data_IF_504004097162
#
_entry.id   IF_504004097162
#
_cell.length_a   1.000
_cell.length_b   1.000
_cell.length_c   1.000
_cell.angle_alpha   90.00
_cell.angle_beta   90.00
_cell.angle_gamma   90.00
#
_symmetry.space_group_name_H-M   'P 1'
#
loop_
_entity.id
_entity.type
_entity.pdbx_description
1 polymer ?
#
# COMPACT_ATOMS: atom_id res chain seq x y z
N UNK A 1 7.76 -22.53 7.06
CA UNK A 1 8.26 -20.43 7.08
C UNK A 1 7.10 -20.41 8.61
N UNK A 2 7.50 -19.55 9.18
CA UNK A 2 6.99 -18.24 10.40
C UNK A 2 6.89 -17.16 9.23
N UNK A 3 5.97 -16.70 10.31
CA UNK A 3 5.40 -15.32 10.06
C UNK A 3 5.39 -14.66 11.11
N UNK A 4 6.12 -13.57 12.11
CA UNK A 4 5.95 -12.54 12.73
C UNK A 4 5.14 -11.09 12.00
N UNK A 5 4.36 -11.10 12.16
CA UNK A 5 3.89 -9.69 12.26
C UNK A 5 3.94 -8.46 13.42
N UNK A 6 4.24 -7.17 12.95
CA UNK A 6 4.62 -6.48 14.40
C UNK A 6 3.36 -6.03 14.61
N UNK A 7 3.16 -5.49 15.67
CA UNK A 7 2.04 -5.16 17.29
C UNK A 7 1.28 -3.89 16.22
N UNK A 8 1.84 -3.21 15.29
CA UNK A 8 1.50 -2.27 14.84
C UNK A 8 0.78 -2.55 13.48
N UNK A 9 1.00 -3.71 13.05
CA UNK A 9 -0.19 -4.35 12.17
C UNK A 9 -0.63 -5.48 12.46
N UNK A 10 -1.35 -5.27 13.77
CA UNK A 10 -2.13 -6.13 14.44
C UNK A 10 -3.23 -6.84 13.64
N UNK A 11 -3.99 -6.06 12.66
CA UNK A 11 -5.46 -6.36 11.91
C UNK A 11 -4.58 -7.12 10.95
N UNK A 12 -3.88 -7.24 10.92
CA UNK A 12 -3.28 -8.27 9.53
C UNK A 12 -2.60 -10.20 10.40
N UNK A 13 -2.44 -9.77 11.97
CA UNK A 13 -2.53 -10.71 12.73
C UNK A 13 -3.65 -11.86 12.42
N UNK A 14 -3.46 -13.55 11.89
CA UNK A 14 -4.45 -14.52 12.10
C UNK A 14 -5.33 -14.38 11.10
N UNK A 15 -5.29 -13.37 9.58
CA UNK A 15 -5.63 -12.85 8.47
C UNK A 15 -5.46 -14.54 7.73
N UNK A 16 -6.51 -15.27 7.93
CA UNK A 16 -6.45 -16.29 6.99
C UNK A 16 -6.31 -15.72 5.41
N UNK A 17 -6.51 -14.98 4.81
CA UNK A 17 -5.99 -14.34 3.76
C UNK A 17 -4.64 -13.97 3.68
N UNK A 18 -4.13 -13.94 4.81
CA UNK A 18 -2.37 -13.51 5.03
C UNK A 18 -1.94 -14.74 3.91
N UNK A 19 -1.38 -14.36 2.56
CA UNK A 19 -0.84 -15.10 2.16
C UNK A 19 0.87 -15.28 2.17
N UNK A 20 1.18 -14.67 3.19
CA UNK A 20 2.16 -15.19 3.83
C UNK A 20 3.01 -16.14 4.86
N UNK A 21 1.87 -16.78 4.81
CA UNK A 21 2.09 -18.23 5.90
C UNK A 21 1.47 -18.37 7.41
N UNK A 22 1.96 -18.96 7.90
CA UNK A 22 1.49 -19.26 9.56
C UNK A 22 2.26 -17.78 10.15
N UNK A 23 0.94 -17.27 10.85
CA UNK A 23 1.32 -16.73 12.16
C UNK A 23 2.04 -17.39 13.00
N UNK A 24 2.92 -18.43 13.77
CA UNK A 24 3.20 -18.76 14.54
C UNK A 24 4.86 -18.72 14.86
N UNK A 25 5.13 -17.23 14.98
CA UNK A 25 6.11 -17.33 15.48
C UNK A 25 6.69 -18.21 16.51
N UNK A 26 8.24 -18.62 16.50
CA UNK A 26 8.06 -19.39 17.74
C UNK A 26 10.06 -19.00 17.50
N UNK A 27 10.18 -17.20 18.52
CA UNK A 27 11.56 -17.36 18.18
C UNK A 27 12.98 -18.24 18.62
N UNK A 28 12.53 -19.19 19.31
CA UNK A 28 13.48 -20.17 19.27
C UNK A 28 14.02 -21.18 18.84
N UNK A 29 12.63 -21.37 17.08
CA UNK A 29 12.99 -22.26 16.25
C UNK A 29 13.72 -21.65 15.30
N UNK A 30 14.48 -22.40 14.65
CA UNK A 30 15.79 -22.20 13.93
C UNK A 30 15.19 -21.62 12.24
N UNK A 31 14.02 -22.49 12.37
CA UNK A 31 13.03 -22.60 11.08
C UNK A 31 13.12 -21.25 10.19
N UNK A 32 13.11 -20.78 8.95
CA UNK A 32 13.46 -19.24 8.09
C UNK A 32 12.03 -18.68 8.65
N UNK A 33 12.56 -16.95 8.55
CA UNK A 33 10.82 -16.09 9.30
C UNK A 33 11.47 -14.98 8.61
N UNK A 34 9.96 -14.73 8.15
CA UNK A 34 9.64 -13.33 7.69
C UNK A 34 8.71 -12.40 8.96
N UNK A 35 9.55 -11.37 8.68
CA UNK A 35 9.12 -9.97 9.29
C UNK A 35 8.60 -9.04 9.03
N UNK A 36 7.09 -9.00 9.40
CA UNK A 36 6.27 -7.90 8.63
C UNK A 36 6.32 -6.88 9.39
N UNK A 37 6.71 -5.74 8.83
CA UNK A 37 6.99 -4.62 9.72
C UNK A 37 8.08 -4.13 10.94
N UNK A 38 9.05 -3.02 11.25
CA UNK A 38 10.38 -2.87 11.63
C UNK A 38 9.74 -1.52 12.51
N UNK A 39 8.89 -1.58 13.05
CA UNK A 39 8.50 0.01 13.85
C UNK A 39 9.28 0.02 15.27
N UNK A 40 9.60 -0.78 15.70
CA UNK A 40 10.54 -0.12 17.00
C UNK A 40 11.29 -1.43 17.26
N UNK A 41 12.02 -0.63 18.63
CA UNK A 41 12.99 -1.79 19.20
C UNK A 41 12.48 -3.22 19.59
N UNK A 42 11.73 -3.45 19.77
CA UNK A 42 10.68 -4.91 20.21
C UNK A 42 10.53 -5.63 18.90
N UNK A 43 10.48 -5.12 17.44
CA UNK A 43 10.58 -5.87 16.19
C UNK A 43 11.80 -6.09 16.03
N UNK A 44 12.78 -4.95 15.72
CA UNK A 44 14.47 -5.39 16.05
C UNK A 44 14.79 -6.34 16.38
N UNK A 45 14.83 -6.08 17.62
CA UNK A 45 15.18 -7.15 18.60
C UNK A 45 14.45 -8.69 18.68
N UNK A 46 13.51 -8.85 18.12
CA UNK A 46 12.91 -10.09 17.77
C UNK A 46 14.00 -10.45 16.46
N UNK A 47 13.80 -9.76 15.47
CA UNK A 47 14.46 -9.93 14.32
C UNK A 47 15.84 -10.51 14.67
N UNK A 48 17.22 -9.72 15.22
CA UNK A 48 18.18 -10.13 15.72
C UNK A 48 18.26 -11.46 16.24
N UNK A 49 16.94 -11.42 17.61
CA UNK A 49 17.27 -12.84 17.56
C UNK A 49 17.34 -14.01 17.36
N UNK A 50 16.43 -13.82 16.55
CA UNK A 50 15.98 -15.18 15.43
C UNK A 50 17.17 -15.94 14.94
N UNK A 51 17.45 -16.98 15.07
CA UNK A 51 18.99 -17.92 14.91
C UNK A 51 18.61 -18.46 13.22
N UNK A 52 17.41 -18.19 12.59
CA UNK A 52 17.52 -18.75 11.04
C UNK A 52 17.30 -17.69 10.57
N UNK A 53 17.32 -18.07 9.05
CA UNK A 53 16.92 -17.28 7.76
C UNK A 53 16.44 -16.19 8.15
N UNK A 54 16.44 -14.61 7.91
CA UNK A 54 15.54 -13.63 8.14
C UNK A 54 15.34 -12.88 6.87
N UNK A 55 13.65 -12.83 6.54
CA UNK A 55 13.48 -11.82 5.43
C UNK A 55 12.61 -11.09 6.58
N UNK A 56 12.72 -9.81 5.58
CA UNK A 56 12.26 -8.46 6.04
C UNK A 56 11.03 -8.39 5.39
N UNK A 57 10.15 -8.22 5.23
CA UNK A 57 9.08 -7.28 4.61
C UNK A 57 8.29 -6.18 5.14
N UNK A 58 8.94 -5.52 4.51
CA UNK A 58 8.34 -3.73 5.45
C UNK A 58 7.52 -3.43 4.64
N UNK A 59 6.58 -2.50 5.66
CA UNK A 59 5.14 -1.99 5.84
C UNK A 59 5.30 -0.27 5.51
N UNK A 60 5.84 -0.09 4.61
CA UNK A 60 5.69 1.24 4.07
C UNK A 60 6.16 2.76 5.78
N UNK A 61 5.36 3.06 6.35
CA UNK A 61 5.30 3.65 7.52
C UNK A 61 6.24 3.03 8.52
N UNK A 62 6.59 1.58 8.69
CA UNK A 62 7.83 1.39 9.48
C UNK A 62 8.84 1.81 8.98
N UNK A 63 9.30 1.77 7.84
CA UNK A 63 11.03 2.44 6.96
C UNK A 63 10.48 4.17 8.02
N UNK A 64 9.55 4.98 7.49
CA UNK A 64 9.65 6.18 8.36
C UNK A 64 9.94 6.17 9.93
N UNK A 65 9.68 5.07 10.79
CA UNK A 65 10.30 4.72 11.64
C UNK A 65 11.38 4.51 12.25
N UNK A 66 12.29 3.48 11.04
CA UNK A 66 13.33 3.05 11.58
C UNK A 66 14.11 4.41 10.70
N UNK A 67 14.23 5.10 9.93
CA UNK A 67 14.82 6.37 9.17
C UNK A 67 14.92 7.53 10.43
N UNK A 68 13.80 7.47 11.58
CA UNK A 68 13.78 8.89 12.38
C UNK A 68 14.53 7.93 13.96
N UNK A 69 14.76 6.87 13.19
CA UNK A 69 16.08 5.89 14.77
C UNK A 69 14.63 5.46 15.73
N UNK A 70 15.13 4.29 16.47
CA UNK A 70 14.04 3.58 17.39
C UNK A 70 14.54 4.29 19.03
N UNK A 71 13.63 4.42 19.64
CA UNK A 71 13.62 5.32 21.22
C UNK A 71 13.57 4.12 21.72
N UNK A 72 14.45 3.70 23.42
CA UNK A 72 14.02 2.92 24.31
C UNK A 72 13.19 2.73 25.14
N UNK A 73 12.89 3.88 25.40
CA UNK A 73 11.73 4.68 26.36
C UNK A 73 10.74 5.33 25.34
N UNK A 74 9.70 5.21 25.41
CA UNK A 74 8.28 6.39 25.50
C UNK A 74 8.51 7.23 25.72
N UNK A 75 8.41 8.48 25.23
CA UNK A 75 8.76 9.91 25.46
C UNK A 75 10.17 10.61 25.91
N UNK A 76 11.06 9.74 25.38
CA UNK A 76 12.25 10.08 25.19
C UNK A 76 13.42 9.48 25.69
N UNK A 77 14.57 10.04 25.98
CA UNK A 77 15.38 8.95 26.26
C UNK A 77 16.96 8.91 25.10
N UNK A 78 17.79 7.34 25.25
CA UNK A 78 18.54 6.83 24.15
C UNK A 78 18.29 6.57 22.95
N UNK A 79 18.15 7.01 21.75
CA UNK A 79 17.81 6.90 20.45
C UNK A 79 18.55 6.23 19.67
N UNK A 80 18.31 4.82 19.43
CA UNK A 80 19.21 4.12 18.17
C UNK A 80 19.31 4.74 16.85
N UNK A 81 20.45 5.15 16.69
CA UNK A 81 20.43 5.45 15.43
C UNK A 81 20.21 4.76 14.07
N UNK A 82 19.47 4.49 12.84
CA UNK A 82 19.49 3.62 11.88
C UNK A 82 20.67 3.30 11.14
N UNK A 83 22.25 3.71 11.17
CA UNK A 83 22.61 3.63 10.23
C UNK A 83 23.55 2.14 10.86
N UNK A 84 23.60 1.97 12.30
CA UNK A 84 24.51 0.59 12.56
C UNK A 84 23.60 -0.11 12.67
N UNK A 85 22.11 -0.38 12.46
CA UNK A 85 21.16 -1.10 12.22
C UNK A 85 20.98 -1.57 11.00
N UNK A 86 21.29 -0.66 9.88
CA UNK A 86 21.27 -0.66 8.47
C UNK A 86 22.27 -1.49 8.07
N UNK A 87 23.41 -1.67 8.77
CA UNK A 87 24.66 -2.26 8.31
C UNK A 87 24.42 -3.68 8.44
N UNK A 88 23.79 -3.90 9.93
CA UNK A 88 23.09 -5.41 10.46
C UNK A 88 22.21 -5.79 9.49
N UNK A 89 21.45 -4.99 9.27
CA UNK A 89 20.16 -5.84 8.62
C UNK A 89 20.50 -6.00 6.93
N UNK A 90 21.29 -4.98 6.71
CA UNK A 90 22.20 -5.81 4.99
C UNK A 90 22.61 -6.89 4.97
N UNK A 91 23.71 -7.36 6.24
CA UNK A 91 24.42 -8.41 6.14
C UNK A 91 23.60 -9.61 6.47
N UNK A 92 22.53 -9.64 7.53
CA UNK A 92 22.26 -10.77 8.13
C UNK A 92 20.30 -10.75 7.70
N UNK A 93 20.05 -9.76 6.55
CA UNK A 93 18.24 -10.47 6.35
C UNK A 93 18.74 -9.91 5.03
N UNK A 94 17.38 -10.42 4.32
CA UNK A 94 17.01 -10.33 2.75
C UNK A 94 15.91 -9.41 3.03
N UNK A 95 15.71 -7.92 2.39
CA UNK A 95 14.67 -7.08 2.49
C UNK A 95 13.73 -7.17 0.89
N UNK A 96 12.33 -7.20 1.50
CA UNK A 96 11.23 -7.06 0.97
C UNK A 96 10.76 -5.58 0.63
N UNK A 97 10.42 -4.59 -0.07
CA UNK A 97 9.68 -3.55 -0.37
C UNK A 97 8.57 -3.76 -1.32
N UNK A 98 7.37 -2.81 -1.41
CA UNK A 98 6.63 -2.99 -2.77
C UNK A 98 6.23 -2.41 -3.31
N UNK A 99 7.18 -0.85 -3.59
CA UNK A 99 7.63 0.17 -4.28
C UNK A 99 9.02 0.54 -4.37
N UNK A 100 9.50 1.30 -5.52
CA UNK A 100 10.28 2.33 -5.71
C UNK A 100 10.88 3.25 -4.37
N UNK A 101 10.09 3.64 -3.94
CA UNK A 101 10.28 5.16 -3.17
C UNK A 101 10.50 4.01 -1.90
N UNK A 102 9.71 3.73 -1.80
CA UNK A 102 9.99 2.55 -0.17
C UNK A 102 11.79 1.69 -0.52
N UNK A 103 12.43 1.67 -1.85
CA UNK A 103 12.95 0.85 -1.95
C UNK A 103 14.10 1.81 -1.85
N UNK A 104 14.40 3.23 -2.44
CA UNK A 104 15.45 4.23 -2.17
C UNK A 104 15.30 4.55 -0.88
N UNK A 105 14.33 4.69 -0.40
CA UNK A 105 14.34 4.66 1.15
C UNK A 105 14.94 4.32 2.41
N UNK A 106 15.01 3.01 1.82
CA UNK A 106 15.68 2.07 2.46
C UNK A 106 17.78 2.00 1.85
N UNK A 107 18.03 2.05 0.72
CA UNK A 107 19.03 2.32 0.24
C UNK A 107 19.76 3.43 0.20
N UNK A 108 19.12 4.18 1.00
CA UNK A 108 20.01 5.24 1.38
C UNK A 108 20.71 5.07 2.82
N UNK A 109 20.37 4.54 3.38
CA UNK A 109 20.75 3.31 4.46
C UNK A 109 21.87 2.66 4.31
N UNK A 110 22.00 2.01 2.62
CA UNK A 110 22.48 0.68 2.37
C UNK A 110 22.19 -0.56 2.61
N UNK A 111 20.74 -0.69 2.59
CA UNK A 111 19.91 -1.72 2.86
C UNK A 111 19.53 -1.86 1.35
N UNK A 112 19.66 -2.65 0.69
CA UNK A 112 19.03 -3.14 -0.82
C UNK A 112 18.16 -3.97 -0.61
N UNK A 113 16.94 -3.75 -0.60
CA UNK A 113 15.32 -4.09 -1.28
C UNK A 113 14.94 -5.11 -2.50
N UNK A 114 14.54 -6.03 -2.62
CA UNK A 114 13.79 -6.34 -3.70
C UNK A 114 12.38 -5.96 -3.94
N UNK A 115 11.96 -4.95 -5.14
CA UNK A 115 10.30 -5.11 -5.15
C UNK A 115 9.63 -5.81 -4.91
N UNK A 116 8.47 -6.06 -4.38
CA UNK A 116 7.29 -7.13 -4.75
C UNK A 116 6.23 -6.36 -4.05
N UNK A 117 4.93 -5.90 -5.06
CA UNK A 117 4.12 -5.81 -4.67
C UNK A 117 3.26 -6.83 -3.69
N UNK A 118 2.43 -6.08 -2.78
CA UNK A 118 1.68 -7.61 -1.85
C UNK A 118 -0.02 -7.24 -2.23
N UNK A 119 -0.37 -7.74 -1.59
CA UNK A 119 -2.17 -7.82 -1.93
C UNK A 119 -2.32 -8.90 -1.02
N UNK A 120 -3.58 -8.46 -0.30
CA UNK A 120 -3.70 -9.62 1.23
C UNK A 120 -5.08 -10.44 1.01
N UNK A 121 -5.60 -9.82 0.09
CA UNK A 121 -6.96 -10.50 -0.35
C UNK A 121 -6.64 -11.88 -1.35
N UNK A 122 -7.61 -12.49 -2.26
CA UNK A 122 -7.18 -13.93 -2.81
C UNK A 122 -7.61 -13.18 -4.01
N UNK A 123 -6.76 -13.07 -4.79
CA UNK A 123 -6.78 -12.73 -6.43
C UNK A 123 -7.93 -13.17 -7.47
N UNK A 124 -8.38 -14.49 -7.01
CA UNK A 124 -9.31 -15.62 -7.77
C UNK A 124 -10.86 -14.90 -7.96
N UNK A 125 -10.53 -13.64 -6.32
CA UNK A 125 -12.13 -13.40 -5.69
C UNK A 125 -12.54 -11.70 -7.03
N UNK A 126 -11.71 -11.71 -7.76
CA UNK A 126 -11.47 -10.62 -8.71
C UNK A 126 -11.94 -11.29 -10.34
N UNK A 127 -12.80 -10.93 -10.50
CA UNK A 127 -13.41 -10.71 -12.09
C UNK A 127 -12.98 -8.88 -12.69
N UNK A 128 -12.86 -9.49 -14.06
CA UNK A 128 -13.07 -8.38 -14.66
C UNK A 128 -14.51 -7.46 -14.58
N UNK A 129 -15.01 -6.60 -13.63
CA UNK A 129 -15.79 -5.72 -13.84
C UNK A 129 -16.27 -4.45 -14.83
N UNK A 130 -15.21 -4.15 -14.98
CA UNK A 130 -14.64 -2.45 -15.78
C UNK A 130 -16.02 -2.60 -17.12
N UNK A 131 -16.44 -1.43 -16.69
CA UNK A 131 -17.11 -1.10 -18.33
C UNK A 131 -16.84 0.80 -18.14
N UNK A 132 -16.74 1.24 -19.47
CA UNK A 132 -17.20 2.39 -19.33
C UNK A 132 -18.54 3.34 -19.23
N UNK A 133 -18.39 4.13 -18.54
CA UNK A 133 -19.19 5.01 -18.33
C UNK A 133 -19.57 6.02 -18.71
N UNK A 134 -20.82 7.06 -18.94
CA UNK A 134 -20.83 8.55 -19.75
C UNK A 134 -20.07 9.23 -19.01
N UNK A 135 -20.02 9.12 -17.37
CA UNK A 135 -19.01 10.33 -16.99
C UNK A 135 -18.33 9.11 -15.85
N UNK A 136 -17.11 9.12 -15.96
CA UNK A 136 -16.56 8.15 -15.02
C UNK A 136 -16.83 8.69 -13.65
N UNK A 137 -16.80 7.60 -13.08
CA UNK A 137 -16.53 7.56 -11.63
C UNK A 137 -15.11 6.92 -10.58
N UNK A 138 -14.75 7.58 -10.04
CA UNK A 138 -13.36 7.53 -9.40
C UNK A 138 -13.72 7.03 -7.82
N UNK A 139 -13.11 6.14 -7.57
CA UNK A 139 -12.89 5.91 -6.05
C UNK A 139 -11.06 6.33 -4.96
N UNK A 140 -11.07 6.73 -3.86
CA UNK A 140 -10.53 6.98 -3.17
C UNK A 140 -10.47 6.36 -1.55
N UNK A 141 -9.91 6.03 -0.82
CA UNK A 141 -10.18 5.33 0.82
C UNK A 141 -9.21 6.30 1.85
N UNK A 142 -9.18 6.49 2.54
CA UNK A 142 -8.41 7.07 4.22
C UNK A 142 -8.67 6.01 4.81
N UNK A 143 -7.60 5.69 5.92
CA UNK A 143 -7.38 5.07 6.99
C UNK A 143 -7.50 6.03 7.65
N UNK A 144 -8.15 6.22 9.22
CA UNK A 144 -8.22 7.10 10.33
C UNK A 144 -8.56 7.91 9.52
N UNK A 145 -7.82 9.38 10.05
CA UNK A 145 -8.46 10.89 10.12
C UNK A 145 -7.21 11.53 9.22
N UNK A 146 -6.34 10.94 8.60
CA UNK A 146 -5.08 11.31 8.53
C UNK A 146 -5.63 12.04 6.30
N UNK A 147 -6.55 12.83 6.36
CA UNK A 147 -6.69 13.03 5.03
C UNK A 147 -5.73 13.65 3.90
N UNK A 148 -4.80 14.91 4.64
CA UNK A 148 -3.77 15.51 3.65
C UNK A 148 -2.63 13.93 3.37
N UNK A 149 -2.24 12.99 3.72
CA UNK A 149 -1.61 11.89 3.79
C UNK A 149 -2.25 11.21 2.53
N UNK A 150 -3.58 11.63 2.23
CA UNK A 150 -4.40 10.16 1.46
C UNK A 150 -4.49 11.44 0.15
N UNK A 151 -4.33 12.45 0.57
CA UNK A 151 -4.27 13.66 -1.45
C UNK A 151 -5.63 14.10 -0.94
N UNK A 152 -6.84 14.25 -0.47
CA UNK A 152 -8.20 14.54 -0.37
C UNK A 152 -8.20 15.65 -0.69
N UNK A 153 -7.18 16.66 -0.36
CA UNK A 153 -6.91 17.94 -0.47
C UNK A 153 -6.10 18.27 -2.11
N UNK A 154 -5.64 17.57 -2.55
CA UNK A 154 -5.36 17.28 -3.88
C UNK A 154 -7.13 17.49 -4.84
N UNK A 155 -7.60 16.03 -4.54
CA UNK A 155 -8.99 16.10 -4.74
C UNK A 155 -9.74 17.21 -4.98
N UNK A 156 -10.01 17.93 -3.89
CA UNK A 156 -11.12 19.48 -3.53
C UNK A 156 -10.35 20.29 -4.62
N UNK A 157 -8.73 20.46 -4.98
CA UNK A 157 -8.28 21.72 -5.39
C UNK A 157 -8.42 20.90 -7.07
N UNK A 158 -8.56 19.75 -7.47
CA UNK A 158 -8.95 19.49 -8.73
C UNK A 158 -10.03 19.18 -9.42
N UNK A 159 -11.20 19.17 -8.33
CA UNK A 159 -12.47 18.27 -8.68
C UNK A 159 -13.30 19.45 -9.35
N UNK A 160 -12.91 20.79 -9.83
CA UNK A 160 -14.03 20.88 -11.09
C UNK A 160 -13.48 21.07 -12.21
N UNK A 161 -11.85 20.73 -12.29
CA UNK A 161 -11.13 20.43 -13.62
C UNK A 161 -11.35 19.02 -14.40
N UNK A 162 -12.12 18.30 -13.13
CA UNK A 162 -12.14 17.06 -14.12
C UNK A 162 -13.49 16.66 -14.19
N UNK A 163 -13.66 16.10 -15.30
CA UNK A 163 -14.69 15.52 -15.76
C UNK A 163 -15.10 13.93 -15.24
N UNK A 164 -15.26 13.47 -14.13
CA UNK A 164 -15.56 12.38 -13.36
C UNK A 164 -15.98 12.83 -12.14
N UNK A 165 -17.06 12.15 -11.48
CA UNK A 165 -17.70 11.83 -10.37
C UNK A 165 -16.51 11.34 -9.43
N UNK A 166 -16.31 11.90 -8.04
CA UNK A 166 -15.11 11.29 -6.70
C UNK A 166 -16.13 10.89 -5.96
N UNK A 167 -15.90 9.73 -5.51
CA UNK A 167 -15.97 8.95 -4.74
C UNK A 167 -15.31 8.29 -3.67
N UNK A 168 -15.18 9.58 -2.24
CA UNK A 168 -14.07 9.35 -1.11
C UNK A 168 -14.95 8.27 -0.14
N UNK A 169 -14.19 7.59 0.76
CA UNK A 169 -14.47 6.67 1.67
C UNK A 169 -13.32 6.79 2.46
N UNK A 170 -13.93 6.56 3.80
CA UNK A 170 -13.51 6.85 5.22
C UNK A 170 -14.06 7.38 6.28
N UNK A 171 -12.99 7.65 7.42
CA UNK A 171 -13.78 8.27 8.89
C UNK A 171 -14.78 9.82 9.03
N UNK A 172 -15.38 10.23 7.82
CA UNK A 172 -15.50 11.79 7.46
C UNK A 172 -16.71 11.92 7.54
N UNK A 173 -17.75 11.09 8.45
CA UNK A 173 -18.91 12.29 8.92
C UNK A 173 -19.09 13.54 9.24
N UNK A 174 -17.81 14.27 8.88
CA UNK A 174 -18.28 15.46 9.36
C UNK A 174 -16.98 16.31 8.14
N UNK A 175 -16.51 15.53 7.08
CA UNK A 175 -16.24 16.38 5.81
C UNK A 175 -17.37 16.98 4.76
N UNK A 176 -16.76 18.28 5.09
CA UNK A 176 -18.00 19.04 3.86
C UNK A 176 -17.06 19.46 2.15
N UNK A 177 -17.79 18.94 1.08
CA UNK A 177 -17.39 19.55 0.20
C UNK A 177 -18.39 20.72 -0.44
N UNK A 178 -17.94 21.34 -1.41
CA UNK A 178 -18.36 22.12 -2.33
C UNK A 178 -18.82 21.86 -3.18
N UNK A 179 -17.77 20.87 -3.87
CA UNK A 179 -18.17 20.17 -4.77
C UNK A 179 -19.11 19.31 -5.61
N UNK A 180 -20.15 19.77 -6.50
CA UNK A 180 -21.25 18.60 -7.26
C UNK A 180 -20.52 17.51 -7.37
N UNK A 181 -19.26 17.20 -7.72
CA UNK A 181 -19.00 15.91 -8.26
C UNK A 181 -17.92 15.14 -7.52
N UNK A 182 -17.89 15.76 -6.26
CA UNK A 182 -17.40 14.86 -5.15
C UNK A 182 -18.77 14.05 -3.97
N UNK A 183 -18.59 13.12 -4.28
CA UNK A 183 -19.07 12.37 -3.17
C UNK A 183 -18.88 11.45 -2.07
N UNK A 184 -19.16 11.96 -0.66
CA UNK A 184 -18.23 11.75 0.07
C UNK A 184 -19.51 10.70 1.14
N UNK A 185 -18.78 9.37 1.16
CA UNK A 185 -19.61 8.24 1.88
C UNK A 185 -19.12 7.47 3.44
N UNK A 186 -18.19 8.88 3.62
CA UNK A 186 -18.21 7.74 5.14
C UNK A 186 -17.08 6.87 5.11
N UNK A 187 -17.59 6.47 6.49
CA UNK A 187 -17.04 5.22 6.55
C UNK A 187 -17.97 3.84 6.46
N UNK A 188 -17.89 3.37 5.58
CA UNK A 188 -18.85 1.91 4.98
C UNK A 188 -18.06 0.28 5.55
N UNK A 189 -18.99 -0.47 5.61
CA UNK A 189 -18.15 -2.15 5.59
C UNK A 189 -17.65 -2.05 4.43
N UNK A 190 -16.63 -2.89 4.63
CA UNK A 190 -15.78 -3.25 3.17
C UNK A 190 -16.51 -4.19 2.51
N UNK A 191 -17.85 -4.90 2.50
CA UNK A 191 -18.17 -5.33 1.73
C UNK A 191 -18.87 -5.11 0.94
N UNK A 192 -19.64 -3.85 1.48
CA UNK A 192 -20.69 -2.42 0.80
C UNK A 192 -19.57 -1.70 -0.02
N UNK A 193 -18.58 -1.05 0.40
CA UNK A 193 -17.40 -0.53 -0.30
C UNK A 193 -17.13 -1.30 -1.64
N UNK A 194 -16.73 -2.75 -1.50
CA UNK A 194 -16.16 -3.32 -2.38
C UNK A 194 -17.25 -3.42 -3.56
N UNK A 195 -18.63 -3.98 -3.58
CA UNK A 195 -19.83 -3.66 -4.01
C UNK A 195 -20.00 -2.25 -5.32
N UNK A 196 -19.55 -1.31 -4.12
CA UNK A 196 -19.70 0.27 -4.78
C UNK A 196 -18.75 0.28 -5.89
N UNK A 197 -17.90 0.37 -5.59
CA UNK A 197 -16.16 0.79 -6.35
C UNK A 197 -15.80 -0.28 -7.52
N UNK A 198 -16.23 -1.60 -7.27
CA UNK A 198 -16.11 -2.64 -8.32
C UNK A 198 -16.56 -2.76 -9.86
N UNK A 199 -17.27 -1.53 -9.97
CA UNK A 199 -18.00 -0.75 -10.98
C UNK A 199 -17.52 0.46 -11.53
N UNK A 200 -16.60 0.71 -10.68
CA UNK A 200 -16.30 2.21 -11.05
C UNK A 200 -15.13 2.14 -12.27
N UNK A 201 -14.10 3.17 -12.59
CA UNK A 201 -13.41 3.40 -13.66
C UNK A 201 -11.99 3.26 -13.06
N UNK A 202 -11.72 3.83 -12.03
CA UNK A 202 -10.59 4.12 -11.44
C UNK A 202 -10.19 4.35 -9.85
N UNK A 203 -9.35 3.60 -9.41
CA UNK A 203 -8.83 3.60 -7.84
C UNK A 203 -8.12 4.28 -7.98
N UNK A 204 -7.81 5.54 -6.98
CA UNK A 204 -7.58 7.09 -6.76
C UNK A 204 -6.67 6.91 -5.52
N UNK A 205 -4.89 6.86 -5.70
CA UNK A 205 -4.41 6.39 -4.48
C UNK A 205 -3.20 7.64 -4.70
N UNK A 206 -3.31 8.70 -3.93
CA UNK A 206 -2.37 10.13 -4.17
C UNK A 206 -1.13 10.25 -2.65
N UNK A 207 -1.22 9.27 -2.05
CA UNK A 207 -0.46 8.92 -0.83
C UNK A 207 1.35 9.68 -1.80
N UNK A 208 1.94 10.27 -0.91
CA UNK A 208 3.15 10.48 -1.30
C UNK A 208 4.26 9.38 -0.69
N UNK A 209 4.01 8.67 0.32
CA UNK A 209 4.44 7.28 1.14
C UNK A 209 3.55 6.17 1.23
N UNK A 210 3.68 5.29 0.75
CA UNK A 210 2.60 4.07 0.73
C UNK A 210 3.27 2.98 0.58
N UNK A 211 2.92 1.76 0.91
CA UNK A 211 3.11 0.70 0.02
C UNK A 211 2.14 0.36 -0.81
N UNK A 212 1.83 -0.90 -1.58
CA UNK A 212 1.31 -1.21 -2.71
C UNK A 212 -0.24 -1.68 -2.06
N UNK A 213 -1.30 -0.16 -2.47
CA UNK A 213 -2.59 -0.27 -1.35
C UNK A 213 -3.70 -1.15 -1.94
N UNK A 214 -4.47 -1.31 -1.09
CA UNK A 214 -5.55 -2.32 -1.55
C UNK A 214 -5.81 -1.46 -2.67
N UNK A 215 -6.31 0.48 -2.75
CA UNK A 215 -7.24 0.40 -3.79
C UNK A 215 -6.69 0.48 -4.86
N UNK A 216 -5.38 0.17 -5.39
CA UNK A 216 -4.29 0.07 -6.71
C UNK A 216 -4.67 -1.82 -7.24
N UNK A 217 -4.65 -2.44 -5.84
CA UNK A 217 -4.83 -3.42 -6.08
C UNK A 217 -6.22 -3.99 -6.35
N UNK A 218 -6.95 -3.89 -5.99
CA UNK A 218 -8.66 -3.81 -6.57
C UNK A 218 -8.86 -3.60 -8.26
N UNK A 219 -8.54 -2.09 -7.64
CA UNK A 219 -8.53 -1.88 -9.41
C UNK A 219 -8.13 -2.24 -10.69
N UNK A 220 -6.65 -2.60 -10.00
CA UNK A 220 -6.05 -3.67 -11.55
C UNK A 220 -6.41 -4.57 -11.55
N UNK A 221 -7.35 -5.32 -10.27
CA UNK A 221 -7.76 -6.79 -10.28
C UNK A 221 -9.28 -7.32 -10.92
N UNK A 222 -9.81 -5.58 -10.62
CA UNK A 222 -11.02 -5.49 -11.43
C UNK A 222 -11.39 -5.21 -12.98
N UNK A 223 -9.95 -4.70 -13.77
CA UNK A 223 -9.29 -4.51 -14.56
C UNK A 223 -9.65 -2.72 -14.63
N UNK A 224 -10.02 -2.23 -13.75
CA UNK A 224 -10.18 -0.61 -13.52
C UNK A 224 -8.83 0.27 -14.49
N UNK A 225 -8.57 1.35 -14.56
CA UNK A 225 -7.79 1.96 -14.59
C UNK A 225 -7.27 2.95 -13.42
N UNK A 226 -6.59 2.41 -12.85
CA UNK A 226 -6.02 2.99 -11.17
C UNK A 226 -5.04 4.24 -11.44
N UNK A 227 -5.13 5.09 -10.83
CA UNK A 227 -4.02 6.54 -10.99
C UNK A 227 -3.91 6.85 -9.53
N UNK A 228 -1.93 7.00 -9.53
CA UNK A 228 -1.30 7.71 -8.89
C UNK A 228 -0.40 8.62 -9.23
N UNK A 229 0.76 8.27 -7.99
CA UNK A 229 1.78 9.40 -8.46
C UNK A 229 3.18 8.55 -8.77
N UNK A 230 3.61 9.07 -9.87
CA UNK A 230 5.01 8.27 -10.90
C UNK A 230 5.73 8.22 -10.04
N UNK A 231 6.38 8.59 -8.89
CA UNK A 231 7.30 8.37 -8.02
C UNK A 231 7.16 6.56 -7.42
N UNK A 232 6.26 6.33 -7.16
CA UNK A 232 5.93 4.58 -7.03
C UNK A 232 6.59 3.39 -7.84
N UNK A 233 6.82 4.23 -9.28
CA UNK A 233 7.18 3.05 -10.62
C UNK A 233 6.54 1.67 -10.61
N UNK A 234 5.45 2.13 -10.36
CA UNK A 234 3.89 0.96 -10.66
C UNK A 234 3.96 0.64 -11.99
N UNK A 235 4.26 -0.52 -12.90
CA UNK A 235 3.95 -0.88 -14.01
C UNK A 235 2.37 -0.76 -14.41
N UNK A 236 2.24 -0.90 -15.52
CA UNK A 236 1.00 -0.41 -16.26
C UNK A 236 0.05 0.43 -15.54
N UNK A 237 -0.05 1.24 -14.48
CA UNK A 237 -0.55 2.13 -13.72
C UNK A 237 -0.62 3.50 -14.30
N UNK A 238 -2.02 4.26 -14.51
CA UNK A 238 -1.67 5.68 -15.00
C UNK A 238 -0.93 6.47 -13.85
N UNK A 239 0.12 7.30 -14.05
CA UNK A 239 0.76 7.96 -12.68
C UNK A 239 0.93 9.08 -13.51
N UNK A 240 1.23 10.19 -12.42
CA UNK A 240 1.25 11.37 -12.55
C UNK A 240 2.50 12.43 -11.82
N UNK A 241 3.50 13.10 -12.68
CA UNK A 241 4.42 13.87 -11.40
C UNK A 241 3.53 14.99 -10.74
N UNK A 242 2.70 15.83 -11.48
CA UNK A 242 2.07 17.08 -11.61
C UNK A 242 0.39 16.83 -10.95
N UNK A 243 -0.25 17.42 -10.24
CA UNK A 243 -1.87 17.87 -10.38
C UNK A 243 -2.26 17.91 -11.77
N UNK A 244 -1.41 18.76 -12.93
CA UNK A 244 -1.79 18.80 -13.98
C UNK A 244 -2.18 17.61 -14.74
N UNK A 245 -0.69 16.53 -14.56
CA UNK A 245 -1.31 15.29 -14.83
C UNK A 245 -2.05 14.62 -14.61
N UNK A 246 -2.14 14.36 -13.53
CA UNK A 246 -3.38 13.82 -12.12
C UNK A 246 -4.73 14.50 -13.26
N UNK A 247 -5.16 15.83 -13.78
CA UNK A 247 -6.52 16.54 -14.24
C UNK A 247 -6.61 15.51 -15.90
N UNK A 248 -5.20 15.24 -16.47
CA UNK A 248 -5.20 14.59 -17.46
C UNK A 248 -5.49 13.22 -17.53
N UNK A 249 -4.83 13.06 -16.70
CA UNK A 249 -5.24 11.09 -16.93
C UNK A 249 -6.68 11.20 -15.97
N UNK A 250 -7.98 11.76 -15.40
CA UNK A 250 -9.09 11.83 -14.91
C UNK A 250 -9.57 12.10 -16.12
N UNK A 251 -9.46 13.09 -16.80
CA UNK A 251 -10.37 13.64 -17.89
C UNK A 251 -10.29 12.73 -19.45
N UNK A 252 -9.09 11.69 -19.05
CA UNK A 252 -8.85 10.59 -20.56
C UNK A 252 -9.60 9.37 -19.93
N UNK A 253 -10.12 9.25 -18.69
CA UNK A 253 -10.81 8.15 -18.36
C UNK A 253 -12.24 7.73 -19.37
N UNK A 254 -12.86 8.57 -19.89
CA UNK A 254 -13.89 9.01 -21.08
C UNK A 254 -13.38 8.07 -21.95
N UNK A 255 -11.98 7.73 -22.26
CA UNK A 255 -11.73 7.79 -23.32
C UNK A 255 -10.64 6.05 -23.32
N UNK A 256 -11.06 5.36 -22.32
CA UNK A 256 -10.92 3.90 -22.12
C UNK A 256 -11.65 3.04 -22.11
N UNK A 257 -12.30 2.33 -23.45
CA UNK A 257 -13.50 1.82 -23.77
C UNK A 257 -13.15 0.16 -23.09
N UNK A 258 -12.16 -0.17 -23.13
CA UNK A 258 -11.70 -1.66 -22.40
C UNK A 258 -10.95 -1.64 -21.20
N UNK A 259 -11.04 -2.33 -20.54
CA UNK A 259 -10.51 -3.07 -19.19
C UNK A 259 -9.12 -2.95 -19.45
N UNK A 260 -8.41 -2.90 -18.36
CA UNK A 260 -6.70 -2.74 -18.20
C UNK A 260 -5.86 -3.95 -18.27
N UNK A 261 -6.52 -4.61 -19.44
CA UNK A 261 -5.80 -6.10 -19.22
C UNK A 261 -4.51 -6.12 -18.92
N UNK A 262 -2.96 -5.21 -19.46
CA UNK A 262 -2.24 -5.02 -19.56
C UNK A 262 -1.44 -4.96 -18.01
N UNK A 263 -2.11 -3.79 -16.96
CA UNK A 263 -2.24 -3.87 -15.83
C UNK A 263 -2.56 -5.21 -15.08
N UNK A 264 -3.78 -5.81 -15.58
CA UNK A 264 -4.25 -6.72 -14.46
C UNK A 264 -3.30 -8.19 -14.75
N UNK A 265 -2.74 -8.25 -15.81
CA UNK A 265 -2.11 -9.65 -16.28
C UNK A 265 -0.51 -9.71 -15.61
N UNK A 266 -0.06 -8.04 -15.61
CA UNK A 266 1.37 -7.79 -14.89
C UNK A 266 0.76 -8.11 -13.28
N UNK A 267 0.00 -7.70 -12.78
CA UNK A 267 -0.08 -7.92 -10.97
C UNK A 267 -0.52 -9.37 -10.71
N UNK A 268 -1.47 -9.96 -11.49
CA UNK A 268 -2.07 -11.40 -11.35
C UNK A 268 -0.75 -12.06 -11.80
N UNK A 269 0.22 -11.90 -12.16
CA UNK A 269 1.56 -12.81 -12.24
C UNK A 269 2.64 -12.25 -11.13
N UNK A 270 2.75 -10.81 -10.61
CA UNK A 270 3.92 -10.34 -9.67
C UNK A 270 3.72 -9.72 -8.53
N UNK A 271 1.99 -9.99 -7.74
CA UNK A 271 1.36 -9.98 -6.55
C UNK A 271 1.80 -11.30 -5.76
N UNK A 272 2.36 -10.66 -4.45
CA UNK A 272 2.95 -11.46 -3.45
C UNK A 272 3.76 -12.96 -3.89
N UNK A 273 4.99 -12.25 -4.95
CA UNK A 273 6.05 -12.98 -5.50
C UNK A 273 7.05 -13.21 -4.59
N UNK A 274 7.23 -14.11 -3.50
CA UNK A 274 7.87 -13.66 -2.50
C UNK A 274 8.86 -15.57 -2.20
N UNK A 275 9.93 -15.22 -1.99
CA UNK A 275 10.90 -17.02 -1.89
C UNK A 275 9.61 -17.84 -0.69
N UNK A 276 9.25 -16.96 0.39
CA UNK A 276 8.63 -17.90 0.98
C UNK A 276 6.67 -17.90 0.95
N UNK A 277 6.46 -17.48 -0.31
CA UNK A 277 5.01 -17.89 -0.88
C UNK A 277 4.93 -19.20 -1.80
N UNK A 278 6.55 -20.00 -2.44
CA UNK A 278 6.38 -20.93 -3.00
C UNK A 278 6.25 -22.19 -2.52
#
# INVERSE_FOLDING_TARGET
MQCRVAPSLGTFEGNPNCVWGTTDYAYKDGRPAVFFGLYGLPDFFALWRHPGKKYILWAGTDITHFRNGYWLEEGGGIRLDPEPLAEWIQKNCESWVENEVEREALERYGIIAQVCPSFLGDVKDYEVTYHQNSRPQVYASVSGDNFDEYGWEVIEEIADKCAVDFHLYGNFSEWKTEHHNVFVHGRVPKEKMNEDIKNMQAGLRLNVFDGFSEVLAKSVLWGQWPITWSAFGYKHIDSADTKQGLIAHLNNLKNKAAPNEMARKYYLANLNIYPWTK
#
